data_IF_091844416183
#
_entry.id   IF_091844416183
#
_cell.length_a   1.000
_cell.length_b   1.000
_cell.length_c   1.000
_cell.angle_alpha   90.00
_cell.angle_beta   90.00
_cell.angle_gamma   90.00
#
_symmetry.space_group_name_H-M   'P 1'
#
loop_
_entity.id
_entity.type
_entity.pdbx_description
1 polymer ?
#
# COMPACT_ATOMS: atom_id res chain seq x y z
N UNK A 1 -30.58 -4.54 -20.26
CA UNK A 1 -30.55 -4.99 -19.64
C UNK A 1 -28.96 -5.58 -19.01
N UNK A 2 -27.93 -4.48 -18.79
CA UNK A 2 -26.79 -4.86 -18.11
C UNK A 2 -26.44 -5.55 -17.03
N UNK A 3 -25.72 -6.73 -17.38
CA UNK A 3 -25.05 -7.33 -16.07
C UNK A 3 -23.62 -6.79 -15.88
N UNK A 4 -23.83 -6.32 -14.40
CA UNK A 4 -22.49 -5.98 -14.17
C UNK A 4 -21.60 -6.98 -13.52
N UNK A 5 -20.72 -7.15 -14.23
CA UNK A 5 -19.67 -8.28 -13.62
C UNK A 5 -18.54 -7.99 -13.14
N UNK A 6 -18.90 -7.67 -11.61
CA UNK A 6 -17.69 -7.50 -10.52
C UNK A 6 -17.03 -8.51 -9.94
N UNK A 7 -15.83 -8.17 -10.38
CA UNK A 7 -14.59 -9.15 -10.24
C UNK A 7 -14.36 -9.18 -8.61
N UNK A 8 -14.31 -10.79 -7.86
CA UNK A 8 -14.12 -10.76 -6.47
C UNK A 8 -12.63 -11.82 -5.84
N UNK A 9 -12.47 -11.16 -4.93
CA UNK A 9 -11.74 -12.36 -4.10
C UNK A 9 -12.23 -12.89 -3.59
N UNK A 10 -11.79 -14.57 -3.87
CA UNK A 10 -12.32 -15.32 -2.97
C UNK A 10 -11.58 -15.89 -1.75
N UNK A 11 -11.79 -15.54 -0.54
CA UNK A 11 -11.01 -16.10 0.37
C UNK A 11 -11.63 -17.53 1.17
N UNK A 12 -10.76 -18.63 0.59
CA UNK A 12 -11.43 -19.94 1.22
C UNK A 12 -10.69 -20.76 2.44
N UNK A 13 -10.33 -19.55 3.13
CA UNK A 13 -9.70 -20.06 4.32
C UNK A 13 -10.91 -20.60 5.41
N UNK A 14 -12.23 -20.19 5.20
CA UNK A 14 -13.26 -20.75 5.87
C UNK A 14 -13.97 -21.46 5.29
N UNK A 15 -14.36 -23.13 5.67
CA UNK A 15 -15.59 -23.67 4.50
C UNK A 15 -16.55 -23.42 4.83
N UNK A 16 -17.38 -22.48 6.32
CA UNK A 16 -18.11 -21.39 6.10
C UNK A 16 -18.30 -20.25 5.50
N UNK A 17 -16.70 -20.17 4.84
CA UNK A 17 -16.99 -18.50 4.03
C UNK A 17 -17.59 -19.30 2.41
N UNK A 18 -16.79 -20.30 1.76
CA UNK A 18 -17.57 -20.80 0.79
C UNK A 18 -18.76 -20.97 0.42
N UNK A 19 -19.77 -21.46 1.78
CA UNK A 19 -21.39 -21.39 1.54
C UNK A 19 -21.79 -20.57 2.03
N UNK A 20 -21.32 -19.75 2.44
CA UNK A 20 -21.80 -18.05 2.60
C UNK A 20 -21.43 -17.10 1.78
N UNK A 21 -20.48 -17.24 0.78
CA UNK A 21 -20.29 -16.63 -0.80
C UNK A 21 -21.54 -16.68 -1.61
N UNK A 22 -22.81 -17.46 -1.26
CA UNK A 22 -24.09 -17.91 -2.01
C UNK A 22 -24.95 -16.98 -1.68
N UNK A 23 -25.25 -16.27 -0.46
CA UNK A 23 -26.12 -16.11 0.51
C UNK A 23 -26.18 -14.78 0.90
N UNK A 24 -25.21 -13.83 1.50
CA UNK A 24 -25.27 -12.82 1.73
C UNK A 24 -23.63 -12.29 0.93
N UNK A 25 -24.18 -10.54 0.41
CA UNK A 25 -23.58 -10.31 -0.24
C UNK A 25 -22.40 -8.71 0.74
N UNK A 26 -21.48 -9.63 1.07
CA UNK A 26 -20.54 -8.95 2.55
C UNK A 26 -19.05 -9.29 1.36
N UNK A 27 -18.48 -8.66 0.43
CA UNK A 27 -17.05 -8.58 -0.22
C UNK A 27 -17.26 -7.39 -0.80
N UNK A 28 -16.40 -6.53 -0.23
CA UNK A 28 -16.42 -5.12 -0.93
C UNK A 28 -14.96 -5.58 -1.91
N UNK A 29 -15.39 -5.08 -3.13
CA UNK A 29 -14.48 -5.35 -4.47
C UNK A 29 -13.38 -4.29 -4.34
N UNK A 30 -12.25 -5.00 -5.30
CA UNK A 30 -11.07 -4.25 -5.77
C UNK A 30 -11.90 -4.21 -7.80
N UNK A 31 -12.09 -2.88 -8.40
CA UNK A 31 -12.49 -3.07 -9.56
C UNK A 31 -11.27 -2.14 -10.52
N UNK A 32 -10.78 -3.31 -11.49
CA UNK A 32 -9.79 -2.93 -12.63
C UNK A 32 -10.91 -2.19 -13.51
N UNK A 33 -10.15 -0.96 -14.20
CA UNK A 33 -10.83 -0.06 -15.23
C UNK A 33 -11.42 -1.92 -16.46
N UNK A 34 -12.66 -1.81 -16.58
CA UNK A 34 -12.55 -2.80 -17.45
C UNK A 34 -12.37 -4.04 -16.88
N UNK A 35 -13.25 -4.80 -15.95
CA UNK A 35 -13.84 -6.01 -16.39
C UNK A 35 -13.14 -7.13 -16.37
N UNK A 36 -12.32 -7.78 -15.78
CA UNK A 36 -11.70 -9.06 -16.34
C UNK A 36 -10.73 -10.03 -15.03
N UNK A 37 -10.49 -9.50 -14.17
CA UNK A 37 -9.71 -10.39 -12.90
C UNK A 37 -10.30 -10.69 -11.60
N UNK A 38 -10.02 -11.60 -10.72
CA UNK A 38 -10.40 -12.04 -9.45
C UNK A 38 -8.90 -12.84 -8.50
N UNK A 39 -8.89 -12.44 -7.57
CA UNK A 39 -7.74 -12.73 -6.23
C UNK A 39 -8.32 -14.20 -5.42
N UNK A 40 -7.84 -15.16 -5.52
CA UNK A 40 -8.65 -16.36 -5.02
C UNK A 40 -7.44 -16.60 -3.57
N UNK A 41 -7.31 -16.81 -2.46
CA UNK A 41 -6.56 -16.95 -1.21
C UNK A 41 -7.11 -18.08 -1.02
N UNK A 42 -6.07 -19.08 -0.98
CA UNK A 42 -6.14 -20.61 -0.50
C UNK A 42 -5.31 -20.31 0.83
N UNK A 43 -5.39 -21.78 1.41
CA UNK A 43 -4.33 -22.47 1.64
C UNK A 43 -3.58 -23.17 0.79
N UNK A 44 -2.60 -23.34 1.42
CA UNK A 44 -1.74 -24.56 0.13
C UNK A 44 -2.91 -26.04 0.43
N UNK A 45 -2.92 -26.51 -1.17
CA UNK A 45 -3.87 -27.91 -0.73
C UNK A 45 -3.33 -29.15 -0.40
N UNK A 46 -4.26 -29.52 0.61
CA UNK A 46 -3.72 -31.06 0.81
C UNK A 46 -4.08 -32.22 -0.10
N UNK A 47 -3.71 -33.08 -0.42
CA UNK A 47 -3.62 -33.86 -1.49
C UNK A 47 -4.82 -34.44 -1.84
N UNK A 48 -6.09 -34.57 -0.54
CA UNK A 48 -7.49 -35.48 -0.30
C UNK A 48 -8.49 -34.56 -0.54
N UNK A 49 -7.83 -32.92 -0.76
CA UNK A 49 -8.95 -32.15 -0.89
C UNK A 49 -9.38 -31.54 -2.42
N UNK A 50 -8.54 -32.65 -3.29
CA UNK A 50 -8.25 -31.85 -4.93
C UNK A 50 -10.17 -31.57 -5.10
N UNK A 51 -10.88 -32.46 -4.79
CA UNK A 51 -12.19 -32.18 -5.59
C UNK A 51 -13.07 -31.19 -5.24
N UNK A 52 -13.45 -30.97 -4.24
CA UNK A 52 -13.67 -29.28 -4.00
C UNK A 52 -12.98 -27.94 -4.49
N UNK A 53 -11.84 -28.21 -3.95
CA UNK A 53 -11.07 -27.10 -4.39
C UNK A 53 -10.81 -26.86 -6.55
N UNK A 54 -11.33 -28.27 -6.88
CA UNK A 54 -11.12 -28.10 -8.30
C UNK A 54 -12.77 -26.98 -8.69
N UNK A 55 -13.52 -27.08 -8.05
CA UNK A 55 -15.32 -26.46 -8.39
C UNK A 55 -15.17 -25.36 -8.27
N UNK A 56 -14.56 -24.52 -7.07
CA UNK A 56 -14.25 -23.27 -6.31
C UNK A 56 -13.51 -22.99 -7.84
N UNK A 57 -12.56 -23.29 -8.24
CA UNK A 57 -11.67 -22.54 -9.31
C UNK A 57 -12.01 -22.51 -10.48
N UNK A 58 -12.54 -23.33 -10.86
CA UNK A 58 -13.57 -23.33 -12.32
C UNK A 58 -14.94 -22.10 -12.38
N UNK A 59 -15.22 -21.92 -11.13
CA UNK A 59 -16.16 -20.68 -11.20
C UNK A 59 -15.33 -19.38 -11.15
N UNK A 60 -14.44 -19.51 -10.74
CA UNK A 60 -14.08 -17.91 -10.98
C UNK A 60 -13.33 -17.84 -12.25
N UNK A 61 -12.98 -18.54 -13.21
CA UNK A 61 -12.85 -18.23 -14.30
C UNK A 61 -13.35 -16.69 -15.44
N UNK A 62 -13.12 -15.82 -15.75
CA UNK A 62 -13.27 -14.72 -16.38
C UNK A 62 -13.63 -15.24 -18.26
N UNK A 63 -14.18 -14.13 -18.78
CA UNK A 63 -14.25 -14.59 -20.25
C UNK A 63 -13.00 -15.02 -21.09
N UNK A 64 -11.55 -15.05 -20.85
CA UNK A 64 -10.79 -15.52 -21.32
C UNK A 64 -10.00 -16.94 -21.22
N UNK A 65 -10.73 -17.99 -20.27
CA UNK A 65 -10.42 -18.88 -19.57
C UNK A 65 -9.47 -19.13 -19.51
N UNK A 66 -8.41 -18.54 -19.36
CA UNK A 66 -6.84 -18.38 -18.20
C UNK A 66 -6.67 -17.82 -17.16
N UNK A 67 -5.94 -18.84 -15.95
CA UNK A 67 -5.37 -18.23 -14.78
C UNK A 67 -4.21 -18.25 -14.45
N UNK A 68 -3.79 -17.89 -13.21
CA UNK A 68 -2.25 -18.16 -12.70
C UNK A 68 -2.74 -18.53 -11.68
N UNK A 69 -1.47 -19.28 -11.13
CA UNK A 69 -1.42 -19.94 -9.26
C UNK A 69 -0.49 -19.09 -9.30
N UNK A 70 -0.73 -18.05 -8.17
CA UNK A 70 1.23 -17.66 -7.74
C UNK A 70 1.77 -18.61 -6.19
N UNK A 71 2.12 -19.48 -5.84
CA UNK A 71 2.74 -19.90 -4.71
C UNK A 71 4.38 -19.25 -4.45
N UNK A 72 3.72 -18.69 -3.08
CA UNK A 72 5.05 -17.36 -3.01
C UNK A 72 6.03 -18.50 -2.31
N UNK A 73 6.13 -19.88 -2.13
CA UNK A 73 7.30 -20.51 -1.92
C UNK A 73 8.16 -20.88 -3.05
N UNK A 74 9.54 -21.01 -3.02
CA UNK A 74 10.98 -21.37 -3.64
C UNK A 74 9.68 -22.78 -4.37
N UNK A 75 10.17 -23.42 -5.59
CA UNK A 75 9.96 -24.83 -6.19
C UNK A 75 10.32 -25.76 -5.17
N UNK A 76 11.53 -25.87 -4.60
CA UNK A 76 12.06 -26.93 -3.12
C UNK A 76 11.47 -26.48 -1.87
N UNK A 77 10.90 -25.48 -1.89
CA UNK A 77 9.92 -25.75 -0.26
C UNK A 77 8.69 -25.53 -0.79
N UNK A 78 8.03 -25.79 -1.62
CA UNK A 78 7.01 -26.71 -2.15
C UNK A 78 7.01 -28.01 -2.65
N UNK A 79 8.07 -28.18 -2.85
CA UNK A 79 8.47 -29.74 -3.40
C UNK A 79 8.57 -30.45 -1.69
N UNK A 80 9.45 -30.03 -0.63
CA UNK A 80 9.63 -30.35 0.85
C UNK A 80 8.28 -30.33 1.33
N UNK A 81 7.22 -29.04 0.72
CA UNK A 81 5.99 -29.88 2.26
C UNK A 81 4.68 -30.51 1.60
N UNK A 82 5.37 -30.70 -0.03
CA UNK A 82 4.49 -32.12 -0.74
C UNK A 82 4.63 -33.56 0.16
N UNK A 83 5.94 -33.52 0.18
CA UNK A 83 6.66 -34.66 1.02
C UNK A 83 6.21 -35.07 2.37
N UNK A 84 5.77 -33.74 2.65
CA UNK A 84 4.88 -33.70 4.26
C UNK A 84 3.58 -33.77 4.69
N UNK A 85 3.26 -34.09 3.05
CA UNK A 85 1.39 -34.54 3.09
C UNK A 85 0.93 -32.70 2.77
N UNK A 86 1.30 -31.66 2.60
CA UNK A 86 0.99 -30.72 1.90
C UNK A 86 1.13 -30.75 0.51
N UNK A 87 1.03 -29.86 -0.47
CA UNK A 87 1.48 -29.57 -1.51
C UNK A 87 1.28 -27.94 -2.75
N UNK A 88 1.34 -28.73 -4.02
CA UNK A 88 0.58 -27.43 -4.84
C UNK A 88 0.01 -28.34 -5.95
N UNK A 89 -0.71 -27.28 -6.63
CA UNK A 89 -2.11 -27.38 -7.72
C UNK A 89 -1.06 -28.57 -8.67
N UNK A 90 -1.31 -29.65 -8.99
CA UNK A 90 -0.75 -30.18 -10.40
C UNK A 90 -1.41 -29.92 -11.79
N UNK A 91 -0.47 -29.39 -12.93
CA UNK A 91 -0.91 -28.86 -13.93
C UNK A 91 -2.17 -29.40 -14.52
N UNK A 92 -2.16 -30.73 -14.72
CA UNK A 92 -2.50 -31.70 -15.13
C UNK A 92 -4.10 -31.49 -14.81
N UNK A 93 -4.46 -31.40 -13.83
CA UNK A 93 -6.00 -31.25 -13.00
C UNK A 93 -6.25 -29.71 -13.28
N UNK A 94 -5.27 -28.81 -14.11
CA UNK A 94 -5.60 -27.10 -13.53
C UNK A 94 -4.94 -26.68 -15.04
N UNK A 95 -5.52 -27.30 -16.20
CA UNK A 95 -4.52 -27.03 -17.81
C UNK A 95 -4.75 -25.73 -18.35
N UNK A 96 -5.67 -24.96 -17.56
CA UNK A 96 -6.11 -23.85 -17.91
C UNK A 96 -5.19 -22.70 -16.91
N UNK A 97 -4.63 -23.08 -15.85
CA UNK A 97 -4.42 -22.42 -14.73
C UNK A 97 -2.72 -23.22 -14.62
N UNK A 98 -1.63 -21.25 -15.11
CA UNK A 98 -0.64 -21.37 -15.53
C UNK A 98 -0.02 -21.34 -13.99
N UNK A 99 1.11 -22.21 -13.28
CA UNK A 99 1.85 -21.66 -12.10
C UNK A 99 2.81 -21.24 -12.12
N UNK A 100 3.05 -19.86 -11.13
CA UNK A 100 4.50 -19.07 -11.26
C UNK A 100 4.45 -19.41 -9.74
N UNK A 101 6.33 -19.94 -9.55
CA UNK A 101 6.73 -19.75 -8.35
C UNK A 101 7.07 -18.06 -8.10
N UNK A 102 7.04 -17.39 -6.69
CA UNK A 102 7.27 -16.32 -6.54
C UNK A 102 8.06 -16.66 -5.15
N UNK A 103 9.75 -16.52 -4.99
CA UNK A 103 10.53 -17.36 -3.92
C UNK A 103 10.73 -15.87 -3.00
N UNK A 104 9.47 -15.94 -2.27
CA UNK A 104 9.09 -15.00 -0.96
C UNK A 104 9.83 -16.18 0.11
N UNK A 105 10.49 -15.36 1.00
CA UNK A 105 11.23 -15.99 2.50
C UNK A 105 10.09 -16.13 3.01
N UNK A 106 10.29 -17.41 4.57
CA UNK A 106 9.34 -17.70 5.10
C UNK A 106 10.12 -16.53 6.24
N UNK A 107 8.59 -16.67 7.07
CA UNK A 107 8.45 -15.75 8.31
C UNK A 107 9.55 -15.99 9.94
N UNK A 108 10.81 -16.72 9.30
CA UNK A 108 11.66 -17.16 10.34
C UNK A 108 12.98 -16.23 10.07
N UNK A 109 13.41 -16.01 8.45
CA UNK A 109 13.68 -15.39 7.97
C UNK A 109 13.72 -13.60 8.35
N UNK A 110 12.49 -13.28 8.17
CA UNK A 110 12.12 -12.05 8.68
C UNK A 110 12.44 -11.31 10.17
N UNK A 111 12.35 -12.44 11.26
CA UNK A 111 12.80 -12.26 12.24
C UNK A 111 14.06 -11.95 12.49
N UNK A 112 15.29 -12.51 11.83
CA UNK A 112 16.78 -12.71 12.02
C UNK A 112 16.91 -11.44 10.99
N UNK A 113 16.56 -11.63 9.75
CA UNK A 113 16.29 -9.84 9.24
C UNK A 113 16.35 -8.97 9.79
N UNK A 114 15.34 -8.82 10.96
CA UNK A 114 15.02 -7.41 11.48
C UNK A 114 16.13 -7.37 12.46
N UNK A 115 15.83 -8.19 13.52
CA UNK A 115 17.39 -8.40 14.38
C UNK A 115 18.57 -7.55 13.44
N UNK A 116 19.29 -8.07 12.70
CA UNK A 116 20.45 -7.90 11.85
C UNK A 116 20.42 -6.18 11.47
N UNK A 117 18.91 -5.48 11.16
CA UNK A 117 19.05 -4.41 10.58
C UNK A 117 19.29 -3.35 11.64
N UNK A 118 18.36 -3.86 13.00
CA UNK A 118 18.27 -3.05 13.78
C UNK A 118 19.61 -2.97 14.84
N UNK A 119 20.64 -3.26 14.65
CA UNK A 119 22.03 -3.68 15.03
C UNK A 119 22.57 -3.19 14.17
N UNK A 120 22.57 -2.77 12.98
CA UNK A 120 22.90 -2.10 11.77
C UNK A 120 22.37 -0.78 11.93
N UNK A 121 21.59 -0.41 12.50
CA UNK A 121 20.83 0.83 11.90
C UNK A 121 21.01 1.59 13.46
N UNK A 122 21.22 1.13 14.73
CA UNK A 122 21.74 1.42 15.75
C UNK A 122 23.04 1.95 15.99
N UNK A 123 23.78 1.63 15.00
CA UNK A 123 25.52 1.64 14.97
C UNK A 123 26.37 2.34 14.24
N UNK A 124 25.83 3.95 15.41
CA UNK A 124 26.53 5.54 15.27
C UNK A 124 28.31 5.69 14.94
N UNK A 125 29.38 4.40 15.18
CA UNK A 125 30.62 4.35 15.18
C UNK A 125 31.07 3.57 14.03
N UNK A 126 30.21 3.09 13.32
CA UNK A 126 30.57 2.36 11.99
C UNK A 126 31.18 3.16 11.00
N UNK A 127 31.81 3.36 9.93
CA UNK A 127 32.15 4.32 8.73
C UNK A 127 30.82 3.34 7.54
N UNK A 128 30.40 3.79 6.69
CA UNK A 128 29.69 4.51 5.59
C UNK A 128 29.51 3.28 5.39
N UNK A 129 30.21 2.77 4.61
CA UNK A 129 30.95 1.62 4.05
C UNK A 129 30.42 0.31 4.79
N UNK A 130 31.17 0.01 6.06
CA UNK A 130 30.71 -1.21 6.82
C UNK A 130 29.52 -1.02 7.66
N UNK A 131 28.88 -0.10 7.60
CA UNK A 131 27.23 0.47 7.90
C UNK A 131 26.37 -0.29 6.74
N UNK A 132 26.91 -0.12 5.37
CA UNK A 132 25.72 -0.72 4.18
C UNK A 132 26.63 -1.87 3.87
N UNK A 133 27.59 -2.32 4.27
CA UNK A 133 27.25 -4.12 3.89
C UNK A 133 26.87 -4.75 5.57
N UNK A 134 26.40 -3.65 6.42
CA UNK A 134 25.69 -4.20 7.47
C UNK A 134 24.24 -4.27 6.87
N UNK A 135 24.12 -3.41 6.56
CA UNK A 135 22.60 -3.37 5.86
C UNK A 135 22.38 -4.11 4.75
N UNK A 136 23.10 -4.31 3.80
CA UNK A 136 23.04 -5.74 2.63
C UNK A 136 23.16 -6.61 3.43
N UNK A 137 23.61 -7.12 4.35
CA UNK A 137 23.62 -8.33 5.00
C UNK A 137 22.71 -8.74 6.34
N UNK A 138 21.39 -7.75 6.45
CA UNK A 138 20.54 -7.90 7.03
C UNK A 138 19.47 -8.70 6.17
N UNK A 139 19.18 -8.64 5.20
CA UNK A 139 18.58 -8.50 3.92
C UNK A 139 16.92 -8.39 4.13
N UNK A 140 16.77 -7.06 4.95
CA UNK A 140 15.28 -6.48 5.21
C UNK A 140 15.05 -6.10 4.13
N UNK A 141 15.88 -5.29 3.32
CA UNK A 141 15.67 -4.63 1.91
C UNK A 141 15.15 -5.67 0.36
N UNK A 142 16.25 -7.03 0.66
CA UNK A 142 15.53 -7.79 -0.09
C UNK A 142 14.31 -8.68 -0.24
N UNK A 143 14.04 -8.57 1.23
CA UNK A 143 12.64 -9.10 1.67
C UNK A 143 11.58 -8.26 1.03
N UNK A 144 11.63 -6.87 1.21
CA UNK A 144 10.52 -5.94 0.77
C UNK A 144 11.13 -6.57 -0.50
N UNK A 145 11.78 -5.98 -1.53
CA UNK A 145 11.96 -6.22 -2.85
C UNK A 145 11.22 -7.39 -3.39
N UNK A 146 11.39 -8.31 -2.69
CA UNK A 146 10.60 -10.01 -3.25
C UNK A 146 9.31 -10.31 -3.02
N UNK A 147 8.75 -8.97 -1.99
CA UNK A 147 7.39 -9.22 -1.11
C UNK A 147 6.64 -7.74 -2.36
N UNK A 148 6.99 -6.56 -2.79
CA UNK A 148 7.01 -6.05 -3.96
C UNK A 148 6.90 -6.49 -5.28
N UNK A 149 8.21 -7.13 -5.18
CA UNK A 149 7.95 -7.57 -7.20
C UNK A 149 7.03 -8.98 -7.13
N UNK A 150 6.49 -9.75 -6.08
CA UNK A 150 5.51 -10.46 -6.06
C UNK A 150 4.22 -10.26 -6.45
N UNK A 151 4.03 -8.59 -5.56
CA UNK A 151 2.73 -7.86 -5.61
C UNK A 151 2.31 -7.48 -6.87
N UNK A 152 3.89 -6.91 -7.49
CA UNK A 152 3.72 -6.02 -8.79
C UNK A 152 3.19 -7.27 -10.08
N UNK A 153 4.20 -8.57 -9.84
CA UNK A 153 3.69 -9.46 -10.93
C UNK A 153 1.83 -10.39 -10.66
N UNK A 154 1.50 -10.05 -9.85
CA UNK A 154 -0.07 -10.41 -9.52
C UNK A 154 -0.77 -9.51 -10.04
N UNK A 155 -0.41 -8.18 -9.86
CA UNK A 155 -0.95 -7.04 -10.02
C UNK A 155 -1.16 -6.88 -11.73
N UNK A 156 0.31 -7.39 -12.33
CA UNK A 156 -0.02 -7.03 -13.76
C UNK A 156 -0.96 -8.14 -14.24
N UNK A 157 -0.46 -9.39 -14.04
CA UNK A 157 -1.79 -10.71 -14.50
C UNK A 157 -3.09 -9.84 -14.30
N UNK A 158 -3.33 -9.32 -13.17
CA UNK A 158 -4.87 -8.69 -12.97
C UNK A 158 -5.18 -7.56 -13.66
N UNK A 159 -4.60 -6.54 -14.22
CA UNK A 159 -4.79 -5.28 -14.94
C UNK A 159 -4.59 -5.51 -16.28
N UNK A 160 -3.28 -5.58 -16.44
CA UNK A 160 -2.80 -6.00 -18.15
C UNK A 160 -3.38 -7.33 -18.77
N UNK A 161 -2.85 -8.43 -18.38
CA UNK A 161 -3.60 -9.83 -18.74
C UNK A 161 -5.23 -9.83 -18.61
N UNK A 162 -5.88 -9.44 -17.87
CA UNK A 162 -7.22 -9.54 -17.43
C UNK A 162 -7.44 -10.91 -17.30
N UNK A 163 -6.60 -11.94 -16.21
CA UNK A 163 -6.78 -13.17 -16.03
C UNK A 163 -6.84 -12.93 -14.39
N UNK A 164 -7.40 -14.65 -13.92
CA UNK A 164 -8.10 -14.55 -12.53
C UNK A 164 -6.49 -15.32 -11.95
N UNK A 165 -6.53 -15.21 -10.83
CA UNK A 165 -5.17 -15.11 -9.72
C UNK A 165 -5.13 -15.60 -8.42
N UNK A 166 -4.86 -17.07 -8.58
CA UNK A 166 -4.87 -17.85 -7.09
C UNK A 166 -3.80 -17.56 -6.95
N UNK A 167 -3.41 -16.84 -5.72
CA UNK A 167 -2.05 -16.84 -4.71
C UNK A 167 -2.40 -17.67 -3.26
N UNK A 168 -1.11 -18.58 -3.22
CA UNK A 168 -0.94 -18.71 -2.01
C UNK A 168 0.28 -18.90 -1.51
N UNK A 169 0.23 -19.34 -0.02
CA UNK A 169 1.81 -19.81 0.55
C UNK A 169 1.84 -21.18 1.40
N UNK A 170 2.47 -21.27 2.26
CA UNK A 170 2.92 -22.75 3.17
C UNK A 170 1.05 -22.80 4.24
N UNK A 171 1.07 -21.31 4.78
CA UNK A 171 -0.32 -21.18 5.84
C UNK A 171 -1.28 -20.74 5.28
N UNK A 172 -1.23 -19.49 4.37
CA UNK A 172 -2.04 -18.74 3.62
C UNK A 172 -2.60 -17.22 4.77
N UNK A 173 -1.74 -17.21 5.75
CA UNK A 173 -2.18 -16.07 6.76
C UNK A 173 -0.84 -15.04 6.88
N UNK A 174 0.65 -15.20 6.42
CA UNK A 174 1.11 -14.38 5.97
C UNK A 174 1.62 -13.72 4.61
N UNK A 175 2.34 -14.33 4.43
CA UNK A 175 3.09 -13.86 2.65
C UNK A 175 1.72 -13.75 1.83
N UNK A 176 1.00 -14.41 1.92
CA UNK A 176 -0.25 -14.65 1.34
C UNK A 176 -0.92 -13.24 1.32
N UNK A 177 -1.14 -13.10 3.12
CA UNK A 177 -2.00 -11.46 2.87
C UNK A 177 -1.00 -10.71 2.96
N UNK A 178 0.50 -10.28 2.65
CA UNK A 178 1.32 -9.54 2.44
C UNK A 178 1.28 -9.18 0.85
N UNK A 179 0.86 -10.12 0.00
CA UNK A 179 1.12 -9.97 -1.26
C UNK A 179 -0.93 -9.84 -1.43
N UNK A 180 -1.53 -10.06 -1.35
CA UNK A 180 -3.21 -9.64 -1.50
C UNK A 180 -3.21 -8.64 -1.05
N UNK A 181 -2.68 -7.71 0.18
CA UNK A 181 -3.18 -6.32 1.02
C UNK A 181 -2.35 -5.69 -0.02
N UNK A 182 -0.97 -5.75 -0.76
CA UNK A 182 0.15 -4.72 -1.40
C UNK A 182 -0.82 -4.55 -2.85
N UNK A 183 -1.25 -6.01 -3.70
CA UNK A 183 -2.19 -5.63 -4.71
C UNK A 183 -3.03 -5.02 -5.05
N UNK A 184 -4.10 -4.83 -3.98
CA UNK A 184 -5.26 -4.05 -3.44
C UNK A 184 -5.12 -2.52 -3.71
N UNK A 185 -3.54 -2.54 -2.75
CA UNK A 185 -3.21 -1.22 -2.84
C UNK A 185 -2.79 -0.48 -4.28
N UNK A 186 -1.92 -1.17 -5.50
CA UNK A 186 -1.35 -1.00 -6.21
C UNK A 186 -2.59 -0.71 -7.15
N UNK A 187 -3.55 -1.68 -7.22
CA UNK A 187 -4.94 -1.70 -8.07
C UNK A 187 -6.13 -1.05 -7.35
N UNK A 188 -6.64 -0.37 -6.25
CA UNK A 188 -7.43 0.40 -6.19
C UNK A 188 -7.02 1.39 -5.66
N UNK A 189 -7.77 2.59 -5.73
CA UNK A 189 -7.39 3.65 -4.94
C UNK A 189 -8.14 3.65 -3.58
N UNK A 190 -9.46 3.38 -3.34
CA UNK A 190 -9.63 3.07 -2.35
C UNK A 190 -9.53 2.73 -1.43
N UNK A 191 -8.51 1.53 -1.19
CA UNK A 191 -7.51 0.93 -0.76
C UNK A 191 -6.14 2.06 0.09
N UNK A 192 -6.42 3.24 -0.26
CA UNK A 192 -5.21 4.43 -0.33
C UNK A 192 -5.61 5.37 0.41
N UNK A 193 -7.13 5.34 0.74
CA UNK A 193 -7.75 6.60 1.78
C UNK A 193 -7.43 5.51 3.18
N UNK A 194 -7.44 6.51 4.17
CA UNK A 194 -7.59 5.95 5.50
C UNK A 194 -8.69 4.92 5.66
N UNK A 195 -9.95 5.25 5.84
CA UNK A 195 -11.19 4.65 5.55
C UNK A 195 -10.80 2.63 4.88
N UNK A 196 -10.10 3.12 3.49
CA UNK A 196 -10.20 1.55 2.81
C UNK A 196 -8.81 0.91 3.07
N UNK A 197 -7.97 1.90 3.78
CA UNK A 197 -6.80 1.02 4.50
C UNK A 197 -7.52 0.60 5.39
N UNK A 198 -7.90 0.96 6.54
CA UNK A 198 -8.20 0.29 7.31
C UNK A 198 -9.28 -1.11 7.14
N UNK A 199 -10.26 -0.43 6.22
CA UNK A 199 -11.05 -1.60 6.17
C UNK A 199 -10.31 -3.34 5.31
N UNK A 200 -9.12 -2.55 4.55
CA UNK A 200 -8.34 -3.59 3.98
C UNK A 200 -7.30 -4.36 5.12
N UNK A 201 -6.91 -4.58 6.24
CA UNK A 201 -6.43 -4.55 7.69
C UNK A 201 -7.57 -5.32 7.86
N UNK A 202 -9.19 -4.53 8.59
CA UNK A 202 -9.73 -5.76 9.06
C UNK A 202 -9.90 -6.63 8.51
N UNK A 203 -10.31 -6.68 7.39
CA UNK A 203 -10.85 -8.29 6.12
C UNK A 203 -9.13 -8.92 5.82
N UNK A 204 -8.25 -8.49 5.22
CA UNK A 204 -7.24 -9.50 5.14
C UNK A 204 -6.40 -10.01 6.56
N UNK A 205 -6.31 -8.88 7.03
CA UNK A 205 -5.20 -9.25 8.17
C UNK A 205 -6.23 -9.69 9.54
N UNK A 206 -7.16 -8.89 10.03
CA UNK A 206 -8.18 -9.55 11.35
C UNK A 206 -8.73 -10.80 10.81
N UNK A 207 -9.48 -10.53 9.59
CA UNK A 207 -10.95 -11.80 9.53
C UNK A 207 -9.86 -12.78 8.66
N UNK A 208 -8.89 -12.59 8.21
CA UNK A 208 -8.14 -13.42 7.59
C UNK A 208 -7.38 -14.01 8.12
N UNK A 209 -7.43 -13.59 9.87
CA UNK A 209 -6.80 -14.90 10.34
C UNK A 209 -5.35 -14.95 10.28
N UNK A 210 -4.59 -13.60 10.49
CA UNK A 210 -3.03 -13.51 10.85
C UNK A 210 -2.80 -13.49 12.08
N UNK A 211 -1.95 -14.92 12.89
CA UNK A 211 -1.68 -14.58 14.11
C UNK A 211 -1.23 -13.16 15.11
N UNK A 212 -2.03 -12.75 14.98
CA UNK A 212 -1.54 -11.36 15.71
C UNK A 212 -0.29 -11.69 17.35
N UNK A 213 -1.10 -12.53 17.96
CA UNK A 213 -0.89 -12.87 19.08
C UNK A 213 -0.01 -13.21 19.59
N UNK A 214 0.29 -13.91 18.53
CA UNK A 214 1.53 -14.97 18.25
C UNK A 214 2.68 -14.37 17.48
N UNK A 215 2.52 -13.87 16.44
CA UNK A 215 3.31 -12.79 16.32
C UNK A 215 4.22 -11.68 16.40
N UNK A 216 3.12 -10.95 17.59
CA UNK A 216 3.61 -9.65 17.98
C UNK A 216 3.57 -10.05 19.35
N UNK A 217 3.82 -11.04 19.86
CA UNK A 217 3.73 -11.58 21.21
C UNK A 217 4.65 -11.03 22.18
N UNK A 218 5.62 -10.43 21.57
CA UNK A 218 6.68 -9.37 22.25
C UNK A 218 7.25 -8.35 21.26
N UNK A 219 7.98 -7.45 22.07
CA UNK A 219 8.65 -6.31 20.95
C UNK A 219 9.03 -7.15 19.67
N UNK A 220 8.55 -6.23 18.40
CA UNK A 220 9.27 -6.38 17.33
C UNK A 220 10.89 -6.78 17.36
N UNK A 221 11.95 -5.76 18.18
CA UNK A 221 12.83 -6.11 18.35
C UNK A 221 13.51 -7.06 19.21
N UNK A 222 12.55 -7.98 20.00
CA UNK A 222 13.34 -8.75 20.94
C UNK A 222 13.76 -9.79 20.20
N UNK A 223 15.14 -10.32 20.44
CA UNK A 223 16.11 -11.08 20.56
C UNK A 223 15.72 -12.41 20.82
N UNK A 224 14.66 -12.77 21.25
CA UNK A 224 14.00 -13.98 21.34
C UNK A 224 13.93 -15.23 19.98
N UNK A 225 14.65 -16.17 20.01
CA UNK A 225 14.75 -16.90 18.70
C UNK A 225 13.20 -18.14 18.83
N UNK A 226 12.18 -17.78 19.47
CA UNK A 226 10.74 -18.14 19.02
C UNK A 226 10.16 -18.40 18.04
N UNK A 227 10.00 -19.21 17.69
CA UNK A 227 9.58 -19.88 16.11
C UNK A 227 8.20 -19.46 15.39
N UNK A 228 7.65 -18.85 16.83
CA UNK A 228 5.86 -18.22 16.06
C UNK A 228 6.01 -16.72 16.51
N UNK A 229 7.06 -15.80 16.56
CA UNK A 229 7.07 -14.40 16.49
C UNK A 229 8.26 -14.43 15.32
N UNK A 230 7.39 -13.17 14.73
CA UNK A 230 8.15 -12.09 13.41
C UNK A 230 7.25 -11.33 12.83
N UNK A 231 8.00 -10.18 12.10
CA UNK A 231 7.63 -9.20 12.00
C UNK A 231 6.71 -8.88 10.56
N UNK A 232 5.89 -10.18 10.47
CA UNK A 232 5.09 -10.31 8.80
C UNK A 232 4.58 -8.79 8.98
N UNK A 233 3.38 -8.57 9.87
CA UNK A 233 2.96 -7.17 9.60
C UNK A 233 3.56 -6.14 9.79
N UNK A 234 5.12 -5.93 10.24
CA UNK A 234 6.07 -5.05 9.61
C UNK A 234 6.21 -4.85 8.61
N UNK A 235 6.59 -6.08 8.29
CA UNK A 235 7.06 -5.61 6.84
C UNK A 235 6.26 -5.56 5.09
N UNK A 236 4.63 -5.97 5.37
CA UNK A 236 3.89 -5.58 5.15
C UNK A 236 3.96 -3.60 5.07
N UNK A 237 4.27 -3.36 5.95
CA UNK A 237 3.93 -1.64 6.79
C UNK A 237 5.18 -0.93 5.44
N UNK A 238 6.01 -1.55 5.86
CA UNK A 238 7.57 -1.21 5.12
C UNK A 238 7.72 -1.14 3.47
N UNK A 239 6.42 -2.45 2.74
CA UNK A 239 6.35 -2.08 1.50
C UNK A 239 5.25 -1.20 1.13
N UNK A 240 4.51 -0.67 2.11
CA UNK A 240 3.77 0.19 1.99
C UNK A 240 4.10 1.45 1.95
N UNK A 241 5.27 1.96 2.77
CA UNK A 241 6.00 2.97 2.97
C UNK A 241 6.83 3.32 1.51
N UNK A 242 7.41 2.13 1.12
CA UNK A 242 8.39 2.27 -0.51
C UNK A 242 7.14 2.43 -1.39
N UNK A 243 6.15 2.32 -1.39
CA UNK A 243 5.43 2.61 -2.52
C UNK A 243 4.85 3.61 -2.04
N UNK A 244 4.46 4.48 -0.98
CA UNK A 244 3.77 5.62 -0.30
C UNK A 244 4.72 6.75 -0.93
N UNK A 245 6.00 6.21 -0.82
CA UNK A 245 7.59 6.88 -0.72
C UNK A 245 7.89 7.35 -2.69
N UNK A 246 6.95 6.40 -3.49
CA UNK A 246 7.55 6.88 -5.12
C UNK A 246 6.76 7.42 -5.70
N UNK A 247 5.65 7.90 -4.72
CA UNK A 247 4.08 8.38 -5.26
C UNK A 247 3.81 9.70 -4.42
N UNK A 248 5.11 10.37 -4.16
CA UNK A 248 4.56 11.57 -3.76
C UNK A 248 4.44 12.84 -4.06
N UNK A 249 4.71 12.65 -4.94
CA UNK A 249 4.28 13.95 -6.14
C UNK A 249 5.00 13.55 -7.75
N UNK A 250 4.40 13.01 -8.18
CA UNK A 250 4.86 12.07 -10.08
C UNK A 250 4.88 13.45 -11.04
N UNK A 251 5.95 14.47 -11.53
CA UNK A 251 6.23 15.28 -12.52
C UNK A 251 5.74 14.69 -13.39
N UNK A 252 5.23 14.52 -14.54
CA UNK A 252 4.60 14.52 -16.16
C UNK A 252 4.99 15.95 -16.49
N UNK A 253 6.08 16.13 -17.00
CA UNK A 253 6.32 17.35 -18.66
C UNK A 253 5.65 16.52 -19.54
N UNK A 254 4.88 16.77 -19.66
CA UNK A 254 3.67 17.08 -20.88
C UNK A 254 3.51 18.21 -21.54
N UNK A 255 4.44 18.41 -22.59
CA UNK A 255 5.01 19.44 -23.80
C UNK A 255 3.72 20.43 -24.20
N UNK A 256 2.04 19.66 -24.10
CA UNK A 256 1.71 19.68 -24.99
C UNK A 256 -0.20 20.58 -24.25
N UNK A 257 -0.13 20.87 -23.23
CA UNK A 257 -1.00 21.45 -22.08
C UNK A 257 -0.16 22.10 -21.24
N UNK A 258 -0.31 23.36 -20.92
CA UNK A 258 0.14 24.23 -19.89
C UNK A 258 -0.84 24.31 -18.61
N UNK A 259 -0.83 22.60 -18.14
CA UNK A 259 -1.44 23.03 -16.44
C UNK A 259 -0.30 21.93 -15.91
N UNK A 260 0.33 22.74 -15.18
CA UNK A 260 1.26 21.87 -14.06
C UNK A 260 0.01 20.97 -13.36
N UNK A 261 0.00 20.09 -13.82
CA UNK A 261 -0.57 18.90 -12.91
C UNK A 261 0.51 18.13 -12.35
N UNK A 262 0.42 18.15 -11.32
CA UNK A 262 1.13 17.90 -10.16
C UNK A 262 0.64 16.77 -9.40
N UNK A 263 0.84 15.72 -9.96
CA UNK A 263 0.51 14.14 -9.33
C UNK A 263 0.86 13.88 -8.36
N UNK A 264 -0.54 14.28 -7.24
CA UNK A 264 -0.54 14.61 -5.97
C UNK A 264 -0.07 13.34 -5.41
N UNK A 265 0.35 13.01 -4.51
CA UNK A 265 0.17 11.99 -3.49
C UNK A 265 -0.78 11.32 -3.66
N UNK A 266 -0.98 9.50 -3.83
CA UNK A 266 -1.96 8.71 -3.99
C UNK A 266 -2.51 8.03 -2.30
N UNK A 267 -2.18 8.84 -1.85
CA UNK A 267 -2.10 7.95 -0.46
C UNK A 267 -2.51 9.26 0.57
N UNK A 268 -4.06 9.07 1.57
CA UNK A 268 -4.25 9.83 2.02
C UNK A 268 -3.60 10.21 3.58
N UNK A 269 -3.16 8.91 3.79
CA UNK A 269 -2.53 9.04 5.14
C UNK A 269 -0.70 9.53 4.57
N UNK A 270 -0.61 9.73 6.33
CA UNK A 270 1.22 10.19 6.07
C UNK A 270 1.61 8.83 6.45
N UNK A 271 3.21 9.06 7.17
CA UNK A 271 4.32 8.02 7.40
C UNK A 271 3.52 7.54 8.98
N UNK A 272 3.44 8.81 9.76
CA UNK A 272 2.68 8.58 10.99
C UNK A 272 1.65 7.85 11.38
N UNK A 273 0.94 7.54 10.16
CA UNK A 273 -0.48 6.48 10.42
C UNK A 273 0.31 5.41 9.88
N UNK A 274 1.13 4.91 9.24
CA UNK A 274 1.66 3.31 9.65
C UNK A 274 2.89 3.44 10.61
N UNK A 275 3.23 4.13 10.68
CA UNK A 275 4.14 3.83 12.38
C UNK A 275 3.08 3.71 13.42
N UNK A 276 2.28 4.61 13.70
CA UNK A 276 0.85 4.18 14.41
C UNK A 276 0.12 2.65 14.59
N UNK A 277 -0.03 2.25 13.17
CA UNK A 277 -0.37 0.74 13.13
C UNK A 277 0.82 -0.25 13.34
N UNK A 278 1.98 -0.09 13.30
CA UNK A 278 3.00 -0.62 13.76
C UNK A 278 3.07 -0.66 15.30
N UNK A 279 3.09 0.67 15.90
CA UNK A 279 3.31 0.65 17.51
C UNK A 279 1.89 -0.11 17.89
N UNK A 280 1.18 0.18 17.88
CA UNK A 280 -0.63 -0.37 18.51
C UNK A 280 -0.65 -1.87 17.83
N UNK A 281 0.16 -2.42 16.56
CA UNK A 281 0.37 -4.27 16.93
C UNK A 281 1.45 -4.88 17.84
N UNK A 282 2.00 -4.21 18.61
CA UNK A 282 2.51 -4.62 19.49
C UNK A 282 2.34 -4.25 20.89
N UNK A 283 2.42 -2.99 21.44
CA UNK A 283 1.51 -2.46 22.39
C UNK A 283 0.70 -1.31 21.93
N UNK A 284 -0.69 -1.98 22.53
CA UNK A 284 -1.93 -1.35 22.63
C UNK A 284 -3.05 -1.33 23.10
N UNK A 285 -3.87 -0.46 24.04
CA UNK A 285 -4.66 -0.33 24.93
C UNK A 285 -5.90 -0.51 24.38
N UNK A 286 -6.30 -0.59 22.63
CA UNK A 286 -7.22 -1.32 22.06
C UNK A 286 -7.30 -2.78 21.91
N UNK A 287 -7.93 -3.00 21.67
CA UNK A 287 -8.74 -4.59 21.14
C UNK A 287 -8.33 -5.39 19.79
N UNK A 288 -8.19 -3.96 18.83
CA UNK A 288 -7.88 -4.22 17.07
C UNK A 288 -7.31 -5.55 16.99
N UNK A 289 -5.57 -5.66 17.41
CA UNK A 289 -4.81 -6.48 17.52
C UNK A 289 -4.53 -7.56 18.39
N UNK A 290 -5.63 -7.59 19.08
CA UNK A 290 -5.46 -8.80 20.14
C UNK A 290 -5.94 -10.44 19.49
N UNK A 291 -5.69 -11.31 19.76
CA UNK A 291 -6.20 -12.67 19.23
C UNK A 291 -5.43 -13.35 18.11
N UNK A 292 -5.42 -14.17 17.85
CA UNK A 292 -4.84 -14.52 16.60
C UNK A 292 -5.80 -15.03 15.05
N UNK A 293 -7.20 -15.00 15.41
CA UNK A 293 -8.31 -15.16 14.63
C UNK A 293 -9.69 -14.69 14.80
N UNK A 294 -10.52 -14.93 13.97
CA UNK A 294 -11.80 -13.82 14.33
C UNK A 294 -12.62 -14.80 15.52
N UNK A 295 -12.76 -16.12 15.55
CA UNK A 295 -13.32 -16.82 16.49
C UNK A 295 -12.86 -16.37 17.39
N UNK A 296 -11.39 -16.58 18.09
CA UNK A 296 -10.82 -16.39 19.19
C UNK A 296 -11.34 -14.50 19.69
N UNK A 297 -11.49 -13.66 18.86
CA UNK A 297 -11.87 -12.23 19.11
C UNK A 297 -13.30 -12.30 19.56
N UNK A 298 -13.85 -13.31 19.37
CA UNK A 298 -15.62 -13.47 19.39
C UNK A 298 -15.63 -14.12 21.06
N UNK A 299 -14.88 -15.06 20.87
CA UNK A 299 -15.10 -15.81 22.25
C UNK A 299 -14.29 -15.24 23.56
N UNK A 300 -13.27 -13.92 23.19
CA UNK A 300 -13.03 -13.08 23.94
C UNK A 300 -13.59 -11.98 23.96
N UNK A 301 -14.86 -11.63 23.42
CA UNK A 301 -15.61 -10.97 23.35
C UNK A 301 -15.09 -9.61 23.49
N UNK A 302 -14.36 -8.94 22.18
CA UNK A 302 -13.52 -8.22 22.38
C UNK A 302 -14.38 -6.84 22.07
N UNK A 303 -15.25 -7.14 20.86
CA UNK A 303 -16.15 -5.58 20.88
C UNK A 303 -16.94 -4.94 21.88
N UNK A 304 -17.01 -6.21 22.84
CA UNK A 304 -17.83 -5.38 24.24
C UNK A 304 -16.80 -5.05 25.23
N UNK A 305 -15.60 -5.77 25.36
CA UNK A 305 -14.47 -5.40 26.07
C UNK A 305 -13.85 -4.71 25.98
N UNK A 306 -13.58 -4.22 24.85
CA UNK A 306 -12.39 -3.39 24.30
C UNK A 306 -12.94 -1.98 23.11
N UNK A 307 -11.93 -0.96 23.33
CA UNK A 307 -12.17 -0.22 22.40
C UNK A 307 -11.56 -0.84 20.88
N UNK A 308 -11.97 -0.34 19.71
CA UNK A 308 -11.20 -0.66 18.60
C UNK A 308 -10.20 0.75 18.60
N UNK A 309 -9.30 0.70 17.68
CA UNK A 309 -8.34 1.43 17.46
C UNK A 309 -8.88 2.89 16.10
N UNK A 310 -9.48 2.29 15.30
CA UNK A 310 -10.22 2.64 14.31
C UNK A 310 -11.40 3.83 15.21
N UNK A 311 -12.41 3.29 16.13
CA UNK A 311 -13.02 4.54 16.60
C UNK A 311 -12.64 6.06 17.15
N UNK A 312 -10.99 5.27 17.73
CA UNK A 312 -10.28 6.11 18.18
C UNK A 312 -9.73 7.09 17.52
N UNK A 313 -9.19 6.49 16.27
CA UNK A 313 -8.62 6.92 14.87
C UNK A 313 -9.63 7.90 14.55
N UNK A 314 -11.06 7.64 14.33
CA UNK A 314 -12.49 8.43 13.32
C UNK A 314 -12.29 9.97 14.21
N UNK A 315 -12.07 9.90 15.51
CA UNK A 315 -12.21 11.15 16.42
C UNK A 315 -11.46 12.72 15.23
N UNK A 316 -11.75 13.83 14.74
CA UNK A 316 -11.38 14.44 13.86
C UNK A 316 -9.97 15.06 14.33
N UNK A 317 -9.98 15.47 15.82
CA UNK A 317 -8.36 15.94 16.86
C UNK A 317 -7.12 14.74 16.63
N UNK A 318 -7.64 13.49 16.51
CA UNK A 318 -6.90 12.59 16.08
C UNK A 318 -6.43 12.59 14.54
N UNK A 319 -7.46 12.74 13.33
CA UNK A 319 -7.50 12.22 12.39
C UNK A 319 -6.64 12.73 11.67
N UNK A 320 -6.98 14.11 11.92
CA UNK A 320 -5.66 15.13 10.97
C UNK A 320 -4.28 15.07 11.79
N UNK A 321 -4.32 14.39 12.36
CA UNK A 321 -2.30 14.17 12.61
C UNK A 321 -2.03 13.29 11.64
N UNK A 322 -2.45 12.31 11.07
CA UNK A 322 -2.38 11.17 10.37
C UNK A 322 -2.71 11.47 8.80
N UNK A 323 -3.58 12.72 8.20
CA UNK A 323 -4.01 13.05 6.87
C UNK A 323 -2.77 13.41 6.35
N UNK A 324 -2.20 13.09 4.75
CA UNK A 324 -1.32 13.99 4.07
C UNK A 324 -1.71 15.23 3.31
N UNK A 325 -0.98 16.22 3.50
CA UNK A 325 -1.68 17.39 3.07
C UNK A 325 -1.03 17.74 1.67
N UNK A 326 -0.83 16.66 1.51
CA UNK A 326 -0.03 16.40 -0.21
C UNK A 326 -0.90 15.29 -0.99
N UNK A 327 -2.34 15.06 -0.15
CA UNK A 327 -2.90 13.76 -0.93
C UNK A 327 -4.10 14.64 -1.71
N UNK A 328 -3.94 13.94 -3.15
CA UNK A 328 -4.81 14.47 -4.17
C UNK A 328 -5.62 12.93 -4.66
N UNK A 329 -6.98 12.24 -4.59
CA UNK A 329 -7.36 11.05 -5.33
C UNK A 329 -6.73 10.81 -6.66
N UNK A 330 -5.79 9.60 -6.56
CA UNK A 330 -5.43 8.93 -7.74
C UNK A 330 -6.38 7.80 -8.27
N UNK A 331 -7.17 7.78 -9.03
CA UNK A 331 -8.03 6.40 -9.02
C UNK A 331 -7.88 5.75 -10.66
N UNK A 332 -6.03 6.10 -10.82
CA UNK A 332 -5.01 4.80 -11.70
C UNK A 332 -4.42 4.04 -11.04
N UNK A 333 -4.24 2.44 -11.04
CA UNK A 333 -3.34 1.99 -10.94
C UNK A 333 -1.75 2.47 -10.49
N UNK A 334 -1.31 2.36 -9.47
CA UNK A 334 -0.02 2.67 -9.68
C UNK A 334 1.00 1.46 -9.55
N UNK A 335 2.26 1.66 -10.03
CA UNK A 335 3.21 0.74 -10.41
C UNK A 335 4.84 1.11 -10.01
N UNK A 336 4.94 0.66 -8.48
CA UNK A 336 6.19 0.82 -7.62
C UNK A 336 7.70 0.28 -8.41
N UNK A 337 8.28 0.89 -8.58
CA UNK A 337 9.52 0.61 -8.51
C UNK A 337 10.18 0.21 -8.03
N UNK A 338 10.50 -1.57 -8.41
CA UNK A 338 11.13 -2.72 -7.24
C UNK A 338 12.54 -2.56 -7.57
N UNK A 339 13.41 -1.84 -8.01
CA UNK A 339 15.00 -1.85 -8.43
C UNK A 339 15.48 -1.19 -7.05
N UNK A 340 16.84 -2.04 -6.80
CA UNK A 340 17.62 -1.69 -5.49
C UNK A 340 17.46 -0.44 -4.94
N UNK A 341 17.91 0.35 -5.89
CA UNK A 341 17.94 2.17 -6.12
C UNK A 341 17.11 2.45 -5.40
N UNK A 342 15.69 2.29 -5.99
CA UNK A 342 14.24 2.49 -5.63
C UNK A 342 14.15 2.17 -3.88
N UNK A 343 14.55 1.39 -3.60
CA UNK A 343 14.34 1.01 -2.20
C UNK A 343 14.93 1.34 -0.82
N UNK A 344 14.47 2.14 0.10
CA UNK A 344 15.76 2.95 0.72
C UNK A 344 15.02 2.29 2.22
N UNK A 345 16.21 2.36 2.98
CA UNK A 345 15.79 2.42 4.70
C UNK A 345 14.67 3.11 4.69
N UNK A 346 13.53 2.60 6.01
CA UNK A 346 12.40 3.29 6.49
C UNK A 346 13.33 4.16 7.74
N UNK A 347 14.02 5.28 7.66
CA UNK A 347 14.82 5.76 8.68
C UNK A 347 13.86 6.06 9.68
N UNK A 348 12.30 6.88 9.51
CA UNK A 348 11.32 7.27 10.35
C UNK A 348 11.25 6.30 11.20
N UNK A 349 11.11 5.10 10.94
CA UNK A 349 10.76 3.93 11.69
C UNK A 349 12.29 3.28 12.69
N UNK A 350 13.14 3.10 11.74
CA UNK A 350 14.18 2.23 11.97
C UNK A 350 15.34 2.78 13.01
N UNK A 351 15.34 4.13 12.36
CA UNK A 351 16.67 4.76 12.97
C UNK A 351 15.69 5.87 13.86
N UNK A 352 14.67 6.16 14.10
CA UNK A 352 13.83 7.03 14.85
C UNK A 352 14.25 7.52 16.28
N UNK A 353 15.65 6.45 17.07
CA UNK A 353 16.31 6.93 18.49
C UNK A 353 17.46 7.81 18.29
N UNK A 354 18.00 7.73 16.65
CA UNK A 354 18.96 8.23 16.12
C UNK A 354 19.27 9.54 15.16
N UNK A 355 18.06 9.58 14.51
CA UNK A 355 17.89 10.85 13.67
C UNK A 355 16.67 11.66 14.00
N UNK A 356 17.00 12.88 14.50
CA UNK A 356 16.27 14.08 14.93
C UNK A 356 15.20 13.82 13.96
N UNK A 357 14.01 13.79 14.12
CA UNK A 357 12.93 13.57 13.87
C UNK A 357 12.02 15.27 13.64
N UNK A 358 12.36 15.97 14.50
CA UNK A 358 12.38 17.67 14.41
C UNK A 358 12.17 18.17 13.00
N UNK A 359 13.43 17.95 12.22
CA UNK A 359 13.42 19.04 11.46
C UNK A 359 12.64 18.10 10.03
N UNK A 360 11.84 17.31 9.82
CA UNK A 360 11.17 16.37 9.08
C UNK A 360 9.80 16.79 9.36
N UNK A 361 9.92 16.81 10.45
CA UNK A 361 8.09 17.19 10.94
C UNK A 361 7.81 18.80 10.61
N UNK A 362 9.10 19.70 10.77
CA UNK A 362 8.56 21.09 10.93
C UNK A 362 8.86 21.28 9.25
N UNK A 363 9.34 20.47 8.38
CA UNK A 363 9.38 20.44 6.97
C UNK A 363 7.36 20.34 6.76
N UNK A 364 7.38 19.03 7.06
CA UNK A 364 5.59 18.44 6.71
C UNK A 364 4.43 20.28 7.05
N UNK A 365 4.80 20.26 8.61
CA UNK A 365 4.43 21.87 8.83
C UNK A 365 4.11 22.50 7.57
N UNK A 366 5.77 23.27 7.32
CA UNK A 366 5.43 24.00 6.21
C UNK A 366 5.07 23.87 5.12
N UNK A 367 4.98 22.31 4.77
CA UNK A 367 4.38 22.11 3.31
C UNK A 367 2.62 22.01 3.13
N UNK A 368 2.07 21.65 4.75
CA UNK A 368 0.59 22.09 5.02
C UNK A 368 0.53 23.73 5.44
N UNK A 369 0.76 24.18 5.47
CA UNK A 369 0.79 25.86 5.48
C UNK A 369 0.57 26.06 4.24
N UNK A 370 2.03 25.72 3.50
CA UNK A 370 1.59 26.23 1.71
C UNK A 370 0.36 25.70 0.90
N UNK A 371 -0.02 24.30 1.05
CA UNK A 371 -1.31 23.33 0.33
C UNK A 371 -2.71 24.52 1.21
N UNK A 372 -2.50 24.97 2.19
CA UNK A 372 -3.75 25.98 2.55
C UNK A 372 -3.49 27.24 1.90
N UNK A 373 -2.91 27.62 1.92
CA UNK A 373 -2.12 29.01 1.51
C UNK A 373 -2.83 29.53 -0.04
N UNK A 374 -2.16 28.00 -0.84
CA UNK A 374 -2.76 27.55 -2.30
C UNK A 374 -4.35 27.50 -2.41
N UNK A 375 -4.63 26.40 -1.35
CA UNK A 375 -6.23 26.18 -1.78
C UNK A 375 -7.11 27.50 -1.39
N UNK A 376 -6.35 28.63 -0.76
CA UNK A 376 -6.70 30.08 -0.43
C UNK A 376 -7.18 30.48 -1.47
N UNK A 377 -6.09 31.07 -1.80
CA UNK A 377 -5.31 31.42 -3.54
C UNK A 377 -6.30 30.89 -4.50
N UNK A 378 -6.22 29.68 -4.64
CA UNK A 378 -7.41 28.95 -5.92
C UNK A 378 -8.79 29.10 -5.85
N UNK A 379 -9.26 29.66 -4.64
CA UNK A 379 -10.79 30.22 -4.00
C UNK A 379 -11.01 31.39 -4.11
N UNK A 380 -9.86 32.45 -4.33
CA UNK A 380 -9.75 33.89 -5.00
C UNK A 380 -9.56 33.69 -6.10
N UNK A 381 -8.68 33.05 -6.99
CA UNK A 381 -9.07 32.98 -8.33
C UNK A 381 -10.53 32.96 -8.73
N UNK A 382 -11.19 31.75 -8.61
CA UNK A 382 -12.44 31.10 -8.72
C UNK A 382 -13.09 31.99 -8.66
N UNK A 383 -13.19 33.03 -7.35
CA UNK A 383 -14.40 33.85 -7.17
C UNK A 383 -14.29 35.29 -8.12
N UNK A 384 -12.84 35.93 -8.52
CA UNK A 384 -12.34 36.65 -9.39
C UNK A 384 -12.88 36.56 -10.50
N UNK A 385 -12.34 35.06 -11.10
CA UNK A 385 -13.11 34.56 -12.56
C UNK A 385 -14.49 34.56 -12.60
N UNK A 386 -15.47 34.40 -11.60
CA UNK A 386 -16.70 34.58 -12.01
C UNK A 386 -17.46 35.66 -11.53
N UNK A 387 -16.71 36.89 -10.90
CA UNK A 387 -16.61 38.24 -11.03
C UNK A 387 -16.47 39.13 -12.43
N UNK A 388 -15.51 38.40 -12.75
CA UNK A 388 -14.82 39.14 -14.62
C UNK A 388 -15.73 38.98 -15.19
N UNK A 389 -16.33 37.16 -15.11
CA UNK A 389 -17.36 36.69 -16.22
C UNK A 389 -18.69 37.42 -16.22
N UNK A 390 -19.52 38.08 -15.25
CA UNK A 390 -20.81 38.75 -14.64
C UNK A 390 -19.81 40.00 -15.37
N UNK A 391 -19.23 40.42 -14.92
CA UNK A 391 -18.84 41.82 -15.65
C UNK A 391 -18.60 42.04 -17.05
N UNK A 392 -18.61 41.37 -18.03
CA UNK A 392 -18.55 41.21 -19.87
C UNK A 392 -17.14 41.33 -20.57
N UNK A 393 -16.41 41.42 -19.14
CA UNK A 393 -14.88 41.92 -19.51
C UNK A 393 -14.31 40.68 -19.62
N UNK A 394 -13.44 40.32 -20.47
CA UNK A 394 -12.78 39.00 -21.48
C UNK A 394 -11.13 39.27 -20.82
N UNK A 395 -11.28 38.66 -19.50
CA UNK A 395 -10.00 38.58 -18.42
C UNK A 395 -9.20 37.60 -19.32
N UNK A 396 -8.22 37.76 -20.29
CA UNK A 396 -7.11 37.11 -20.03
C UNK A 396 -6.06 37.08 -19.11
N UNK A 397 -5.47 36.02 -18.49
CA UNK A 397 -4.06 36.25 -17.60
C UNK A 397 -3.14 35.60 -18.71
N UNK A 398 -2.41 36.85 -18.43
CA UNK A 398 -1.48 36.26 -18.99
C UNK A 398 -0.38 35.79 -17.95
N UNK A 399 0.33 34.95 -17.91
CA UNK A 399 1.42 34.54 -16.66
C UNK A 399 2.92 35.75 -17.40
N UNK A 400 3.04 36.68 -16.93
CA UNK A 400 4.48 37.09 -16.96
C UNK A 400 5.39 35.97 -16.17
N UNK A 401 5.83 35.03 -17.15
CA UNK A 401 7.31 34.58 -17.30
C UNK A 401 8.65 35.69 -17.19
N UNK A 402 8.96 36.05 -16.46
CA UNK A 402 10.43 36.76 -16.61
C UNK A 402 11.12 35.77 -17.79
N UNK A 403 11.78 36.44 -19.10
CA UNK A 403 12.10 36.03 -19.97
C UNK A 403 13.52 35.71 -19.49
N UNK A 404 13.96 34.54 -19.21
CA UNK A 404 15.40 34.09 -18.75
C UNK A 404 15.98 34.29 -19.80
N UNK A 405 16.70 35.64 -20.09
CA UNK A 405 18.25 36.18 -20.37
C UNK A 405 18.85 35.04 -19.60
N UNK A 406 20.07 34.20 -20.61
CA UNK A 406 20.77 33.18 -19.56
C UNK A 406 21.68 34.23 -19.36
N UNK A 407 22.21 33.71 -17.80
CA UNK A 407 23.24 34.86 -17.54
C UNK A 407 24.52 33.81 -17.77
N UNK A 408 25.41 33.65 -18.87
CA UNK A 408 26.66 33.79 -18.48
C UNK A 408 27.21 33.89 -17.18
N UNK A 409 27.03 33.12 -15.93
CA UNK A 409 28.40 33.04 -14.72
C UNK A 409 27.62 32.13 -13.45
N UNK A 410 28.65 31.75 -12.92
CA UNK A 410 28.33 30.50 -12.06
C UNK A 410 27.57 31.06 -11.04
N UNK A 411 26.71 30.48 -10.01
CA UNK A 411 26.65 30.42 -8.34
C UNK A 411 25.70 31.46 -7.63
N UNK A 412 24.42 31.72 -7.96
CA UNK A 412 23.84 32.14 -7.03
C UNK A 412 22.33 31.50 -6.69
N UNK A 413 21.97 30.60 -6.08
CA UNK A 413 20.37 30.26 -5.37
C UNK A 413 19.37 31.76 -5.17
N UNK A 414 18.40 31.61 -5.98
CA UNK A 414 17.38 32.92 -5.68
C UNK A 414 16.16 32.42 -6.26
N UNK A 415 14.67 31.97 -4.77
CA UNK A 415 13.88 31.75 -5.40
C UNK A 415 13.02 33.16 -5.71
N UNK A 416 12.78 32.56 -7.60
CA UNK A 416 11.93 33.67 -8.00
C UNK A 416 10.43 33.78 -7.59
N UNK A 417 10.50 34.94 -7.26
CA UNK A 417 8.95 35.37 -6.50
C UNK A 417 8.19 35.23 -7.94
N UNK A 418 7.04 34.71 -7.91
CA UNK A 418 5.93 34.98 -9.44
C UNK A 418 5.37 36.20 -9.22
N UNK A 419 4.91 37.37 -9.48
CA UNK A 419 3.82 38.43 -9.19
C UNK A 419 2.73 37.82 -10.17
N UNK A 420 1.72 38.29 -9.94
CA UNK A 420 0.50 38.52 -10.85
C UNK A 420 -0.16 39.47 -10.81
N UNK A 421 0.42 40.51 -11.99
CA UNK A 421 -0.27 41.53 -12.84
C UNK A 421 -1.77 41.52 -13.47
N UNK A 422 -2.23 42.00 -12.69
CA UNK A 422 -3.61 41.93 -13.18
C UNK A 422 -3.89 43.44 -14.22
N UNK A 423 -3.90 43.55 -15.10
CA UNK A 423 -4.25 44.70 -16.00
C UNK A 423 -5.92 44.92 -16.71
N UNK A 424 -6.57 45.45 -16.22
CA UNK A 424 -7.96 45.66 -16.30
C UNK A 424 -7.81 46.88 -17.54
N UNK A 425 -8.01 46.09 -18.78
CA UNK A 425 -8.62 47.10 -19.74
C UNK A 425 -9.82 48.05 -19.38
N UNK A 426 -9.48 49.44 -18.95
CA UNK A 426 -10.35 50.63 -19.26
C UNK A 426 -10.68 50.85 -20.28
N UNK A 427 -11.45 50.43 -21.10
CA UNK A 427 -12.18 50.74 -22.47
C UNK A 427 -13.57 50.63 -22.58
N UNK A 428 -14.53 51.45 -21.59
CA UNK A 428 -15.60 51.42 -22.39
C UNK A 428 -15.88 53.47 -22.06
N UNK A 429 -15.37 54.69 -22.58
CA UNK A 429 -16.12 55.04 -22.34
C UNK A 429 -16.11 56.29 -23.94
N UNK A 430 -17.64 56.77 -24.33
CA UNK A 430 -18.14 57.34 -25.64
C UNK A 430 -18.24 56.82 -27.26
N UNK A 431 -18.59 56.09 -27.58
CA UNK A 431 -19.90 56.56 -28.54
C UNK A 431 -20.69 55.79 -27.98
#
# INVERSE_FOLDING_TARGET
MGRDNKGYIIDTRSPSAAKSAQNKGMVKSVKGRDNKGYIIDTRSPSVSKSAQNKGMVKSVMGRDNKGYIIDTRSPSAAKSAQNKGGGYEPEVYYPQWRRIHQSVDRRQAFHDSLIKLMESSLDNTSSMDKWLSKLESSNWLSHVKDILTCACTVAQCIDSEGASVLVHGSEGFDTTLQVTSLVQLILDHDCRTINGFEALVEREWLQGGHPFADRCSKSAFAITKQRSESPVFLLFLDCVWQIWQQFPCSFEFNEEFLIWQQFPCSFEFNEAFLVMLFEHTYSSQFGTFLCNNEKERKECKLSSRTVSLWTYLARPEVLQKYLNPMYDPNPRVIWPSVAPQSLVLWSGLYQRSIIDQSKQKEAWQEVSKIREYDKELRSKVTKLRRLATRAGSNVRCYSVYPELQEPEDKCATRAGRALLQIDVDEDSKNC
#
